data_IF_470324253227
#
_entry.id   IF_470324253227
#
_cell.length_a   1.000
_cell.length_b   1.000
_cell.length_c   1.000
_cell.angle_alpha   90.00
_cell.angle_beta   90.00
_cell.angle_gamma   90.00
#
_symmetry.space_group_name_H-M   'P 1'
#
loop_
_entity.id
_entity.type
_entity.pdbx_description
1 polymer ?
#
# COMPACT_ATOMS: atom_id res chain seq x y z
N UNK A 1 -29.08 58.68 9.48
CA UNK A 1 -28.38 57.64 9.78
C UNK A 1 -28.60 56.18 9.97
N UNK A 2 -29.03 55.57 8.89
CA UNK A 2 -29.58 54.28 8.67
C UNK A 2 -28.49 53.08 7.59
N UNK A 3 -27.12 52.87 8.50
CA UNK A 3 -26.50 51.82 7.50
C UNK A 3 -26.14 51.12 8.53
N UNK A 4 -25.50 50.91 9.60
CA UNK A 4 -24.91 50.33 10.25
C UNK A 4 -25.59 49.28 11.07
N UNK A 5 -27.22 49.18 11.02
CA UNK A 5 -27.93 48.29 12.07
C UNK A 5 -28.42 47.19 10.90
N UNK A 6 -28.20 47.27 9.61
CA UNK A 6 -28.80 46.24 8.52
C UNK A 6 -27.34 45.43 8.51
N UNK A 7 -26.01 46.56 8.48
CA UNK A 7 -24.96 45.27 8.22
C UNK A 7 -24.66 44.09 9.26
N UNK A 8 -24.99 44.73 10.74
CA UNK A 8 -25.01 44.02 11.76
C UNK A 8 -25.94 42.45 11.59
N UNK A 9 -27.21 42.71 10.94
CA UNK A 9 -28.28 41.59 11.09
C UNK A 9 -27.88 40.75 9.93
N UNK A 10 -27.41 41.26 8.56
CA UNK A 10 -27.15 40.60 7.99
C UNK A 10 -25.74 39.74 8.05
N UNK A 11 -24.71 39.81 8.85
CA UNK A 11 -23.63 39.78 9.36
C UNK A 11 -23.54 37.92 10.44
N UNK A 12 -24.75 38.46 11.68
CA UNK A 12 -24.84 37.86 11.88
C UNK A 12 -26.15 36.41 11.23
N UNK A 13 -26.92 36.75 10.60
CA UNK A 13 -27.82 35.46 9.83
C UNK A 13 -26.45 34.47 9.01
N UNK A 14 -25.65 35.44 8.02
CA UNK A 14 -23.91 34.38 7.40
C UNK A 14 -23.74 33.62 8.33
N UNK A 15 -23.32 34.13 9.96
CA UNK A 15 -22.31 33.69 11.01
C UNK A 15 -23.44 32.51 11.48
N UNK A 16 -24.06 32.41 11.44
CA UNK A 16 -25.38 30.98 11.57
C UNK A 16 -25.94 30.38 10.50
N UNK A 17 -25.37 31.07 9.40
CA UNK A 17 -26.29 29.40 8.50
C UNK A 17 -24.52 28.89 8.27
N UNK A 18 -23.47 29.57 8.50
CA UNK A 18 -22.41 28.83 8.44
C UNK A 18 -21.94 27.87 9.58
N UNK A 19 -22.47 28.35 10.75
CA UNK A 19 -22.48 26.92 11.89
C UNK A 19 -23.43 26.04 11.54
N UNK A 20 -24.71 26.44 11.00
CA UNK A 20 -25.59 25.37 10.81
C UNK A 20 -25.14 24.22 9.54
N UNK A 21 -24.38 24.90 8.34
CA UNK A 21 -23.73 24.42 7.41
C UNK A 21 -22.46 23.02 8.46
N UNK A 22 -21.85 23.78 9.21
CA UNK A 22 -21.13 22.93 9.62
C UNK A 22 -21.30 21.76 10.42
N UNK A 23 -22.42 21.98 11.09
CA UNK A 23 -23.38 21.02 11.77
C UNK A 23 -23.86 19.88 10.85
N UNK A 24 -23.97 20.40 9.88
CA UNK A 24 -24.76 19.25 8.71
C UNK A 24 -23.45 18.26 7.82
N UNK A 25 -21.87 18.50 8.57
CA UNK A 25 -21.14 17.62 7.95
C UNK A 25 -20.90 16.44 9.09
N UNK A 26 -21.48 15.28 9.05
CA UNK A 26 -21.07 14.53 9.88
C UNK A 26 -19.45 13.99 10.29
N UNK A 27 -19.21 14.13 11.68
CA UNK A 27 -18.03 14.33 12.15
C UNK A 27 -17.79 12.43 11.55
N UNK A 28 -16.35 13.12 11.04
CA UNK A 28 -15.98 11.57 10.00
C UNK A 28 -15.64 10.59 11.85
N UNK A 29 -16.27 9.88 12.59
CA UNK A 29 -15.75 9.35 13.49
C UNK A 29 -14.31 8.72 12.90
N UNK A 30 -13.30 8.22 13.45
CA UNK A 30 -11.83 7.60 12.73
C UNK A 30 -13.03 6.24 13.32
N UNK A 31 -13.44 5.13 12.71
CA UNK A 31 -13.86 4.05 13.84
C UNK A 31 -12.42 2.81 14.03
N UNK A 32 -12.15 3.29 15.17
CA UNK A 32 -11.62 2.19 16.03
C UNK A 32 -12.11 0.79 16.43
N UNK A 33 -12.28 0.42 15.39
CA UNK A 33 -13.33 -1.13 15.78
C UNK A 33 -12.39 -2.16 16.66
N UNK A 34 -12.43 -2.16 18.37
CA UNK A 34 -12.30 -3.25 18.80
C UNK A 34 -12.63 -4.33 18.38
N UNK A 35 -12.31 -5.11 17.81
CA UNK A 35 -12.86 -7.07 17.62
C UNK A 35 -12.30 -7.44 19.17
N UNK A 36 -12.69 -8.16 19.95
CA UNK A 36 -12.66 -9.00 20.62
C UNK A 36 -11.46 -10.30 19.54
N UNK A 37 -10.57 -10.71 20.03
CA UNK A 37 -9.83 -11.84 19.86
C UNK A 37 -10.44 -13.24 20.22
N UNK A 38 -11.05 -13.77 18.96
CA UNK A 38 -11.13 -15.57 19.52
C UNK A 38 -11.01 -15.83 17.65
N UNK A 39 -9.55 -16.62 17.63
CA UNK A 39 -9.22 -17.46 16.73
C UNK A 39 -10.03 -17.92 15.41
N UNK A 40 -9.45 -16.76 14.34
CA UNK A 40 -9.18 -17.35 12.59
C UNK A 40 -7.80 -17.02 11.78
N UNK A 41 -6.61 -16.93 12.90
CA UNK A 41 -5.45 -16.56 12.84
C UNK A 41 -4.56 -17.31 11.80
N UNK A 42 -5.11 -17.97 10.49
CA UNK A 42 -4.29 -18.78 9.66
C UNK A 42 -3.81 -18.10 8.47
N UNK A 43 -4.52 -16.81 8.17
CA UNK A 43 -4.10 -16.31 6.94
C UNK A 43 -3.48 -14.30 6.90
N UNK A 44 -3.00 -14.37 7.65
CA UNK A 44 -2.65 -12.82 8.65
C UNK A 44 -1.02 -13.17 8.51
N UNK A 45 -1.04 -14.19 8.71
CA UNK A 45 0.94 -14.17 8.68
C UNK A 45 1.62 -14.85 7.74
N UNK A 46 3.01 -13.97 7.18
CA UNK A 46 3.42 -14.36 6.35
C UNK A 46 4.58 -15.19 6.70
N UNK A 47 5.45 -15.99 5.79
CA UNK A 47 6.02 -17.39 6.47
C UNK A 47 7.50 -16.41 7.06
N UNK A 48 8.27 -16.70 8.07
CA UNK A 48 9.06 -16.21 9.04
C UNK A 48 10.45 -15.72 7.96
N UNK A 49 10.57 -14.40 8.27
CA UNK A 49 11.66 -13.84 6.90
C UNK A 49 13.09 -14.68 7.64
N UNK A 50 13.61 -14.87 7.04
CA UNK A 50 15.29 -15.54 7.16
C UNK A 50 16.13 -14.78 5.95
N UNK A 51 16.92 -13.89 7.63
CA UNK A 51 18.19 -13.02 7.15
C UNK A 51 19.17 -13.55 5.83
N UNK A 52 19.33 -14.66 5.95
CA UNK A 52 20.47 -15.56 4.64
C UNK A 52 19.08 -15.61 3.19
N UNK A 53 17.82 -15.81 3.47
CA UNK A 53 17.10 -15.81 2.50
C UNK A 53 15.97 -16.50 2.73
N UNK A 54 14.80 -14.94 2.94
CA UNK A 54 13.31 -15.36 2.65
C UNK A 54 12.73 -16.15 1.25
N UNK A 55 12.36 -17.21 1.61
CA UNK A 55 11.51 -17.81 0.89
C UNK A 55 10.00 -16.78 0.47
N UNK A 56 10.48 -16.48 -1.45
CA UNK A 56 8.73 -16.15 -1.85
C UNK A 56 8.21 -16.84 -2.98
N UNK A 57 7.00 -16.59 -3.58
CA UNK A 57 6.71 -16.34 -4.80
C UNK A 57 6.74 -14.78 -5.19
N UNK A 58 7.44 -14.57 -6.85
CA UNK A 58 7.35 -13.69 -7.05
C UNK A 58 6.52 -13.80 -8.14
N UNK A 59 5.59 -12.38 -8.31
CA UNK A 59 4.51 -11.93 -9.03
C UNK A 59 4.75 -10.44 -9.59
N UNK A 60 4.02 -10.67 -11.09
CA UNK A 60 4.03 -8.73 -11.53
C UNK A 60 2.79 -8.06 -11.29
N UNK A 61 3.24 -7.19 -10.84
CA UNK A 61 2.42 -5.69 -10.59
C UNK A 61 2.22 -4.67 -11.52
N UNK A 62 1.08 -3.88 -12.14
CA UNK A 62 1.41 -2.79 -12.78
C UNK A 62 1.12 -1.81 -11.59
N UNK A 63 2.69 -0.96 -11.20
CA UNK A 63 2.20 0.41 -9.93
C UNK A 63 2.08 1.41 -11.12
N UNK A 64 1.38 2.07 -12.12
CA UNK A 64 0.95 3.09 -13.00
C UNK A 64 -0.10 3.14 -12.68
N UNK A 65 -0.28 4.25 -12.84
CA UNK A 65 -1.79 5.21 -12.91
C UNK A 65 -2.64 4.20 -14.21
N UNK A 66 -3.77 3.46 -14.02
CA UNK A 66 -4.22 2.86 -14.60
C UNK A 66 -3.91 1.30 -14.62
N UNK A 67 -3.02 1.20 -13.69
CA UNK A 67 -2.57 -0.45 -13.69
C UNK A 67 -3.44 -1.19 -12.97
N UNK A 68 -3.03 -2.52 -13.07
CA UNK A 68 -3.91 -3.37 -12.20
C UNK A 68 -3.60 -3.45 -10.69
N UNK A 69 -2.42 -2.62 -10.02
CA UNK A 69 -2.47 -2.34 -9.03
C UNK A 69 -3.60 -1.50 -8.30
N UNK A 70 -4.33 -1.19 -8.83
CA UNK A 70 -5.30 0.00 -8.34
C UNK A 70 -5.23 1.45 -8.41
N UNK A 71 -5.42 1.57 -6.50
CA UNK A 71 -4.81 3.00 -6.32
C UNK A 71 -3.18 3.43 -6.43
N UNK A 72 -3.54 4.45 -5.88
CA UNK A 72 -1.82 4.58 -5.06
C UNK A 72 -1.35 3.41 -4.19
N UNK A 73 0.46 3.42 -4.49
CA UNK A 73 0.70 2.84 -3.51
C UNK A 73 0.85 3.10 -1.89
N UNK A 74 0.68 2.18 -0.93
CA UNK A 74 0.34 2.34 0.53
C UNK A 74 1.48 3.34 1.29
N UNK A 75 2.88 3.21 0.81
CA UNK A 75 3.64 3.53 1.83
C UNK A 75 3.97 5.25 1.72
N UNK A 76 3.48 5.90 0.02
CA UNK A 76 3.49 7.13 -0.02
C UNK A 76 2.77 7.88 -0.71
N UNK A 77 1.66 6.89 -1.16
CA UNK A 77 0.74 7.53 -1.96
C UNK A 77 0.51 8.08 -3.37
N UNK A 78 1.83 7.27 -3.83
CA UNK A 78 1.94 7.54 -4.64
C UNK A 78 1.98 6.27 -6.18
N UNK A 79 1.81 6.22 -7.81
CA UNK A 79 1.74 5.37 -8.67
C UNK A 79 3.70 5.76 -8.71
N UNK A 80 3.47 4.62 -9.63
CA UNK A 80 5.52 4.70 -9.89
C UNK A 80 5.40 3.58 -11.06
N UNK A 81 5.44 4.17 -12.01
CA UNK A 81 5.35 3.85 -13.79
C UNK A 81 6.87 3.64 -13.82
N UNK A 82 6.62 2.54 -14.95
CA UNK A 82 8.25 2.28 -15.29
C UNK A 82 9.26 3.27 -15.62
N UNK A 83 10.57 3.10 -15.36
CA UNK A 83 11.03 2.08 -15.16
C UNK A 83 11.57 1.77 -13.66
N UNK A 84 10.71 2.31 -12.64
CA UNK A 84 10.60 2.24 -11.28
C UNK A 84 10.88 0.37 -10.96
N UNK A 85 11.74 0.36 -9.87
CA UNK A 85 11.96 -0.67 -8.99
C UNK A 85 11.71 -1.13 -8.15
N UNK A 86 10.28 -1.41 -7.96
CA UNK A 86 9.26 -1.37 -6.74
C UNK A 86 8.89 -2.45 -6.60
N UNK A 87 8.47 -2.72 -5.17
CA UNK A 87 7.93 -3.78 -4.96
C UNK A 87 6.45 -3.83 -3.83
N UNK A 88 5.85 -4.27 -3.94
CA UNK A 88 4.18 -4.42 -2.48
C UNK A 88 5.10 -6.16 -1.79
N UNK A 89 4.80 -6.26 -0.76
CA UNK A 89 4.52 -7.27 0.11
C UNK A 89 3.16 -7.88 0.79
N UNK A 90 3.41 -8.96 1.08
CA UNK A 90 2.57 -10.04 1.33
C UNK A 90 2.17 -9.32 2.80
N UNK A 91 1.15 -8.80 3.27
CA UNK A 91 0.39 -8.32 4.67
C UNK A 91 1.35 -8.52 6.01
N UNK A 92 2.01 -9.70 6.00
CA UNK A 92 2.65 -9.75 7.53
C UNK A 92 4.28 -9.52 6.88
N UNK A 93 4.73 -9.34 5.46
CA UNK A 93 5.98 -9.05 5.46
C UNK A 93 5.60 -7.57 5.57
N UNK A 94 4.72 -6.90 5.14
CA UNK A 94 4.83 -5.58 5.03
C UNK A 94 4.60 -4.75 6.11
N UNK A 95 4.29 -5.70 7.26
CA UNK A 95 4.43 -5.22 8.76
C UNK A 95 3.33 -3.60 8.90
N UNK A 96 2.50 -3.21 8.72
CA UNK A 96 1.98 -2.33 9.13
C UNK A 96 2.67 -0.90 8.25
N UNK A 97 3.48 -1.44 7.50
CA UNK A 97 4.17 -0.40 6.96
C UNK A 97 5.61 -0.04 7.37
N UNK A 98 6.23 -0.96 7.96
CA UNK A 98 7.59 -1.27 8.91
C UNK A 98 8.53 -0.87 7.93
N UNK A 99 8.33 -1.61 6.96
CA UNK A 99 9.52 -1.78 5.43
C UNK A 99 9.16 -0.42 4.40
N UNK A 100 8.19 0.24 4.81
CA UNK A 100 8.25 1.35 3.67
C UNK A 100 9.26 1.93 3.55
N UNK A 101 9.54 2.11 2.31
CA UNK A 101 10.81 2.65 1.76
C UNK A 101 12.27 1.83 1.84
N UNK A 102 12.08 0.93 2.61
CA UNK A 102 13.30 0.21 2.46
C UNK A 102 13.46 -0.45 1.38
N UNK A 103 15.21 -1.15 1.27
CA UNK A 103 15.08 -1.83 0.54
C UNK A 103 15.49 -3.07 0.50
N UNK A 104 15.23 -4.28 -0.84
CA UNK A 104 14.90 -5.26 -0.14
C UNK A 104 15.62 -5.91 -1.76
N UNK A 105 16.48 -7.16 -1.48
CA UNK A 105 17.42 -8.00 -2.26
C UNK A 105 16.72 -9.21 -3.01
N UNK A 106 15.83 -9.55 -4.05
CA UNK A 106 15.33 -10.00 -4.48
C UNK A 106 16.34 -11.23 -5.36
N UNK A 107 16.74 -12.31 -5.35
CA UNK A 107 17.42 -13.30 -6.53
C UNK A 107 16.53 -14.44 -6.75
N UNK A 108 16.80 -14.86 -8.22
CA UNK A 108 15.66 -15.92 -8.80
C UNK A 108 17.09 -16.90 -8.72
N UNK A 109 16.53 -18.17 -9.01
CA UNK A 109 16.79 -19.43 -8.93
C UNK A 109 17.85 -19.17 -10.15
N UNK A 110 17.60 -18.47 -11.59
CA UNK A 110 18.74 -18.69 -12.52
C UNK A 110 19.90 -17.62 -11.93
N UNK A 111 20.71 -17.08 -10.55
CA UNK A 111 21.65 -16.96 -10.41
C UNK A 111 21.41 -15.21 -9.77
N UNK A 112 20.43 -14.86 -10.74
CA UNK A 112 20.74 -13.24 -10.90
C UNK A 112 19.86 -12.53 -9.64
N UNK A 113 19.95 -11.02 -9.75
CA UNK A 113 19.63 -10.49 -8.27
C UNK A 113 19.22 -8.83 -8.44
N UNK A 114 18.53 -8.59 -8.11
CA UNK A 114 18.28 -7.23 -8.47
C UNK A 114 17.58 -6.49 -6.88
N UNK A 115 17.26 -5.40 -6.57
CA UNK A 115 17.31 -4.54 -5.91
C UNK A 115 15.95 -3.57 -6.17
N UNK A 116 15.16 -3.44 -4.76
CA UNK A 116 13.56 -3.07 -5.30
C UNK A 116 13.19 -2.67 -3.96
N UNK A 117 12.24 -1.14 -4.28
CA UNK A 117 11.85 -0.39 -3.19
C UNK A 117 10.68 -0.81 -2.95
N UNK A 118 10.24 -1.19 -1.45
CA UNK A 118 9.21 -1.74 -0.97
C UNK A 118 8.32 -0.60 -0.87
N UNK A 119 7.08 -0.10 -1.71
CA UNK A 119 6.20 0.60 -1.65
C UNK A 119 5.10 0.20 -1.59
N UNK A 120 4.58 -0.97 -1.39
CA UNK A 120 2.95 -1.24 -0.75
C UNK A 120 2.97 -2.54 -0.24
N UNK A 121 1.55 -2.65 -0.38
CA UNK A 121 1.08 -3.74 0.65
C UNK A 121 0.43 -4.50 -0.60
N UNK A 122 0.39 -6.02 -0.41
CA UNK A 122 -0.09 -6.78 -1.11
C UNK A 122 -1.13 -7.41 0.15
N UNK A 123 -2.44 -7.11 0.02
CA UNK A 123 -3.13 -7.61 1.02
C UNK A 123 -3.55 -8.93 1.07
N UNK A 124 -3.48 -9.41 1.98
CA UNK A 124 -3.43 -10.75 2.12
C UNK A 124 -5.33 -11.30 2.53
N UNK A 125 -5.79 -10.17 3.01
CA UNK A 125 -7.68 -10.36 3.24
C UNK A 125 -8.12 -9.94 1.89
N UNK A 126 -7.18 -9.58 0.90
CA UNK A 126 -8.39 -9.03 -0.24
C UNK A 126 -7.87 -9.93 -1.70
N UNK A 127 -7.23 -11.35 -1.48
CA UNK A 127 -6.85 -12.01 -2.30
C UNK A 127 -5.13 -12.10 -3.00
N UNK A 128 -4.59 -11.79 -1.84
CA UNK A 128 -3.15 -11.84 -2.03
C UNK A 128 -2.50 -12.99 -1.52
N UNK A 129 -1.61 -14.02 -1.63
CA UNK A 129 -1.20 -14.95 -0.77
C UNK A 129 -0.27 -14.46 -0.09
N UNK A 130 0.05 -15.00 1.66
CA UNK A 130 0.87 -14.35 2.31
C UNK A 130 2.41 -14.61 1.91
N UNK A 131 2.92 -15.20 0.70
CA UNK A 131 4.18 -15.10 0.76
C UNK A 131 4.35 -14.56 -0.73
N UNK A 132 3.94 -13.27 -0.92
CA UNK A 132 4.33 -12.60 -2.42
C UNK A 132 4.91 -11.66 -2.00
N UNK A 133 6.02 -11.83 -3.05
CA UNK A 133 6.82 -10.20 -3.52
C UNK A 133 6.02 -9.83 -4.96
N UNK A 134 5.62 -9.16 -5.07
CA UNK A 134 4.31 -8.34 -6.04
C UNK A 134 5.34 -7.18 -6.80
N UNK A 135 5.67 -7.52 -8.29
CA UNK A 135 6.79 -6.68 -8.08
C UNK A 135 6.51 -6.31 -9.73
N UNK A 136 7.20 -4.49 -9.90
CA UNK A 136 7.10 -4.27 -11.32
C UNK A 136 7.70 -4.89 -12.77
N UNK A 137 7.16 -4.23 -13.49
CA UNK A 137 8.04 -5.24 -14.81
C UNK A 137 9.34 -4.61 -14.80
N UNK A 138 9.79 -3.54 -14.41
CA UNK A 138 11.00 -3.52 -14.12
C UNK A 138 12.24 -4.63 -13.50
N UNK A 139 11.51 -4.95 -12.35
CA UNK A 139 12.39 -6.02 -11.62
C UNK A 139 12.56 -7.03 -12.30
N UNK A 140 11.08 -7.71 -13.06
CA UNK A 140 11.17 -8.67 -13.66
C UNK A 140 11.81 -8.86 -14.76
N UNK A 141 12.72 -7.85 -15.55
CA UNK A 141 13.29 -7.71 -16.64
C UNK A 141 14.52 -7.53 -15.80
N UNK A 142 15.13 -6.96 -15.16
CA UNK A 142 16.35 -6.94 -14.31
C UNK A 142 17.04 -8.59 -14.33
N UNK A 143 15.83 -9.41 -13.28
CA UNK A 143 16.08 -10.61 -13.39
C UNK A 143 16.52 -11.76 -14.11
N UNK A 144 15.98 -10.97 -15.11
CA UNK A 144 15.77 -11.34 -16.80
C UNK A 144 14.71 -13.27 -17.19
N UNK A 145 13.32 -12.65 -15.96
CA UNK A 145 12.72 -13.87 -15.86
C UNK A 145 11.30 -13.38 -17.35
N UNK A 146 10.62 -14.45 -17.34
CA UNK A 146 10.06 -14.85 -18.59
C UNK A 146 8.55 -14.09 -17.62
N UNK A 147 7.67 -12.94 -17.78
CA UNK A 147 6.72 -12.35 -17.13
C UNK A 147 5.48 -13.22 -17.38
N UNK A 148 5.29 -14.10 -18.47
CA UNK A 148 4.10 -14.87 -18.79
C UNK A 148 3.89 -16.10 -17.68
N UNK A 149 5.05 -16.60 -17.34
CA UNK A 149 5.03 -17.36 -16.17
C UNK A 149 3.83 -17.20 -14.90
N UNK A 150 4.10 -15.44 -14.93
CA UNK A 150 2.78 -15.07 -13.82
C UNK A 150 2.93 -15.09 -12.51
N UNK A 151 3.82 -16.23 -12.00
CA UNK A 151 4.58 -16.52 -10.62
C UNK A 151 5.89 -17.23 -10.98
N UNK A 152 7.27 -16.68 -9.85
CA UNK A 152 7.96 -17.42 -10.10
C UNK A 152 8.84 -17.19 -8.65
N UNK A 153 9.41 -18.80 -8.36
CA UNK A 153 10.46 -18.97 -6.88
C UNK A 153 11.36 -18.14 -6.64
N UNK A 154 11.43 -17.34 -5.38
CA UNK A 154 12.81 -16.39 -5.37
C UNK A 154 13.13 -16.24 -4.02
N UNK A 155 14.38 -15.98 -3.41
CA UNK A 155 14.79 -15.27 -2.36
C UNK A 155 14.94 -13.98 -2.22
N UNK A 156 14.73 -13.61 -0.88
CA UNK A 156 14.49 -12.02 -0.88
C UNK A 156 15.26 -11.96 0.90
N UNK A 157 15.83 -11.03 0.32
CA UNK A 157 16.47 -10.00 1.71
C UNK A 157 16.84 -8.78 1.91
N UNK A 158 16.47 -8.18 3.56
CA UNK A 158 16.71 -6.78 3.73
C UNK A 158 18.32 -6.22 2.85
N UNK A 159 18.17 -5.01 2.35
CA UNK A 159 19.88 -4.60 2.25
C UNK A 159 19.92 -3.42 3.52
#
# INVERSE_FOLDING_TARGET
MANTRVLMIFCGLILNVMVILLSYFPNAAFSKSHHNHHSRSHHFHSPEINPSGTHGILTVNNFAHGGDGGGPSECDGKFHPLPARVVALSTGWYAEGARCGKLIRIKAKNGRSTVANVVDECDSKRGCKSNIVDASKSVWNDLRLDIDKGEVPVTWTMV
#
